data_IF_915977888052
#
_entry.id   IF_915977888052
#
_cell.length_a   1.000
_cell.length_b   1.000
_cell.length_c   1.000
_cell.angle_alpha   90.00
_cell.angle_beta   90.00
_cell.angle_gamma   90.00
#
_symmetry.space_group_name_H-M   'P 1'
#
loop_
_entity.id
_entity.type
_entity.pdbx_description
1 polymer ?
#
# COMPACT_ATOMS: atom_id res chain seq x y z
N UNK A 1 -11.86 13.59 16.50
CA UNK A 1 -12.49 12.81 15.76
C UNK A 1 -12.46 11.95 15.20
N UNK A 2 -11.87 10.70 15.43
CA UNK A 2 -11.44 9.91 14.41
C UNK A 2 -12.02 9.28 12.98
N UNK A 3 -11.48 9.42 11.93
CA UNK A 3 -12.21 9.14 10.64
C UNK A 3 -13.08 7.61 10.93
N UNK A 4 -14.33 7.67 10.31
CA UNK A 4 -14.87 6.35 10.18
C UNK A 4 -13.92 5.59 9.48
N UNK A 5 -13.51 4.22 10.63
CA UNK A 5 -13.23 3.35 9.65
C UNK A 5 -14.28 2.56 9.07
N UNK A 6 -13.88 2.29 7.79
CA UNK A 6 -15.17 2.04 6.70
C UNK A 6 -16.02 0.43 7.17
N UNK A 7 -17.50 0.91 6.90
CA UNK A 7 -18.20 0.22 7.23
C UNK A 7 -18.06 -1.40 6.29
N UNK A 8 -17.70 -1.37 5.76
CA UNK A 8 -18.08 -2.26 4.24
C UNK A 8 -18.01 -3.62 4.63
N UNK A 9 -17.08 -4.03 5.64
CA UNK A 9 -16.64 -5.73 6.06
C UNK A 9 -16.70 -5.94 7.60
N UNK A 10 -17.31 -6.81 8.36
CA UNK A 10 -17.17 -7.28 9.45
C UNK A 10 -15.39 -7.34 9.92
N UNK A 11 -15.00 -6.14 9.70
CA UNK A 11 -13.02 -6.19 9.44
C UNK A 11 -12.64 -5.99 10.98
N UNK A 12 -13.79 -5.95 11.52
CA UNK A 12 -12.61 -5.41 12.92
C UNK A 12 -12.99 -7.04 13.81
N UNK A 13 -13.27 -7.93 13.29
CA UNK A 13 -13.38 -9.82 13.39
C UNK A 13 -12.31 -10.47 13.11
N UNK A 14 -11.96 -9.57 11.54
CA UNK A 14 -10.69 -10.44 10.79
C UNK A 14 -9.58 -10.34 11.52
N UNK A 15 -8.46 -10.79 12.54
CA UNK A 15 -7.31 -11.16 12.73
C UNK A 15 -6.40 -11.10 11.22
N UNK A 16 -5.87 -9.82 11.20
CA UNK A 16 -4.93 -9.94 10.24
C UNK A 16 -3.39 -10.00 10.69
N UNK A 17 -2.71 -10.87 9.89
CA UNK A 17 -1.68 -11.63 9.97
C UNK A 17 -1.01 -10.49 10.22
N UNK A 18 0.43 -10.83 11.08
CA UNK A 18 1.38 -10.10 11.36
C UNK A 18 2.70 -10.44 10.30
N UNK A 19 3.41 -9.66 10.15
CA UNK A 19 4.92 -9.51 9.04
C UNK A 19 5.66 -9.06 9.89
N UNK A 20 6.31 -9.37 10.00
CA UNK A 20 7.72 -8.64 11.42
C UNK A 20 7.45 -7.96 11.91
N UNK A 21 6.47 -8.22 12.89
CA UNK A 21 5.97 -7.66 14.39
C UNK A 21 4.76 -6.67 13.72
N UNK A 22 4.23 -6.26 12.67
CA UNK A 22 3.25 -5.43 12.19
C UNK A 22 2.18 -6.13 11.80
N UNK A 23 1.20 -5.45 12.15
CA UNK A 23 -0.19 -5.91 11.38
C UNK A 23 -0.31 -5.74 9.17
N UNK A 24 -0.77 -6.42 9.16
CA UNK A 24 -0.80 -6.33 7.34
C UNK A 24 -1.91 -6.02 7.46
N UNK A 25 -2.96 -5.06 8.05
CA UNK A 25 -4.05 -4.32 8.07
C UNK A 25 -3.57 -2.98 7.58
N UNK A 26 -4.34 -2.55 6.55
CA UNK A 26 -4.12 -1.66 5.80
C UNK A 26 -5.05 -0.24 6.57
N UNK A 27 -4.20 0.56 6.79
CA UNK A 27 -4.16 2.05 6.94
C UNK A 27 -4.75 3.09 6.29
N UNK A 28 -6.26 2.71 6.10
CA UNK A 28 -6.83 3.98 5.20
C UNK A 28 -6.67 5.11 4.91
N UNK A 29 -6.42 5.79 5.91
CA UNK A 29 -6.12 7.18 5.66
C UNK A 29 -4.65 7.34 5.27
N UNK A 30 -4.08 6.82 5.32
CA UNK A 30 -2.85 6.76 4.74
C UNK A 30 -2.45 6.10 3.05
N UNK A 31 -3.71 5.48 2.83
CA UNK A 31 -3.45 4.42 1.86
C UNK A 31 -4.06 5.87 0.58
N UNK A 32 -5.42 6.39 1.23
CA UNK A 32 -6.30 7.46 0.59
C UNK A 32 -4.99 8.66 -0.31
N UNK A 33 -3.82 8.78 0.28
CA UNK A 33 -3.50 9.92 -0.48
C UNK A 33 -2.63 9.23 -1.45
N UNK A 34 -2.34 7.90 -1.50
CA UNK A 34 -2.09 7.43 -2.62
C UNK A 34 -3.20 6.67 -3.67
N UNK A 35 -4.36 7.12 -3.44
CA UNK A 35 -5.61 6.98 -4.11
C UNK A 35 -6.39 8.21 -4.83
N UNK A 36 -6.28 7.99 -6.31
CA UNK A 36 -7.38 9.34 -7.01
C UNK A 36 -8.32 8.55 -6.57
N UNK A 37 -9.71 9.93 -6.35
CA UNK A 37 -10.77 9.83 -6.31
C UNK A 37 -11.06 10.03 -4.40
N UNK A 38 -10.37 9.96 -3.96
CA UNK A 38 -10.33 9.95 -2.38
C UNK A 38 -10.31 11.13 -1.85
N UNK A 39 -10.57 11.39 -0.91
CA UNK A 39 -10.90 13.12 -0.33
C UNK A 39 -9.23 13.51 0.36
N UNK A 40 -8.70 12.71 1.02
CA UNK A 40 -7.04 13.13 1.17
C UNK A 40 -6.28 13.21 0.01
N UNK A 41 -6.43 12.49 -1.16
CA UNK A 41 -4.90 12.27 -2.45
C UNK A 41 -4.54 12.81 -2.45
N UNK A 42 -3.31 13.04 -2.77
CA UNK A 42 -1.94 14.04 -3.10
C UNK A 42 -1.46 13.59 -3.90
N UNK A 43 -2.07 14.49 -5.37
CA UNK A 43 -1.72 14.03 -6.90
C UNK A 43 0.17 14.11 -6.96
N UNK A 44 0.65 14.41 -6.09
CA UNK A 44 2.24 14.54 -6.50
C UNK A 44 2.97 13.41 -6.07
N UNK A 45 1.97 12.37 -5.80
CA UNK A 45 2.38 10.97 -5.65
C UNK A 45 1.84 10.41 -6.83
N UNK A 46 2.81 9.02 -6.55
CA UNK A 46 2.34 7.97 -7.38
C UNK A 46 0.96 7.47 -7.58
N UNK A 47 0.15 7.17 -8.16
CA UNK A 47 -1.03 7.02 -8.04
C UNK A 47 -1.16 5.28 -7.73
N UNK A 48 -1.56 4.61 -6.76
CA UNK A 48 -2.65 3.49 -6.41
C UNK A 48 -3.72 3.58 -7.30
N UNK A 49 -3.78 2.73 -8.25
CA UNK A 49 -5.11 2.41 -9.14
C UNK A 49 -6.16 1.38 -9.05
N UNK A 50 -5.71 0.30 -8.01
CA UNK A 50 -6.65 -0.37 -7.33
C UNK A 50 -7.68 0.00 -6.50
N UNK A 51 -8.67 -0.29 -5.96
CA UNK A 51 -9.37 -0.52 -4.50
C UNK A 51 -8.53 -0.73 -3.48
N UNK A 52 -9.55 -0.24 -2.18
CA UNK A 52 -8.55 -0.79 -0.89
C UNK A 52 -9.04 -2.21 -0.68
N UNK A 53 -10.41 -2.66 -1.02
CA UNK A 53 -10.29 -4.05 -0.55
C UNK A 53 -9.43 -5.06 -0.93
N UNK A 54 -9.08 -4.43 -2.97
CA UNK A 54 -7.93 -5.26 -3.63
C UNK A 54 -6.90 -5.18 -3.05
N UNK A 55 -6.22 -3.73 -2.63
CA UNK A 55 -4.82 -3.77 -1.55
C UNK A 55 -4.90 -4.55 -0.44
N UNK A 56 -5.64 -4.67 0.44
CA UNK A 56 -6.18 -5.69 1.38
C UNK A 56 -6.01 -7.11 1.32
N UNK A 57 -6.38 -7.83 -0.03
CA UNK A 57 -6.24 -8.80 -0.85
C UNK A 57 -4.53 -9.26 -0.57
N UNK A 58 -4.34 -8.20 -1.94
CA UNK A 58 -2.73 -8.10 -2.12
C UNK A 58 -1.96 -8.31 -0.58
N UNK A 59 -2.07 -7.54 0.17
CA UNK A 59 -1.01 -7.34 1.53
C UNK A 59 -1.23 -8.53 2.29
N UNK A 60 -2.12 -9.25 2.18
CA UNK A 60 -2.64 -10.67 2.89
C UNK A 60 -2.11 -11.82 2.15
N UNK A 61 -1.66 -11.40 0.65
CA UNK A 61 -0.89 -13.16 0.09
C UNK A 61 0.68 -12.36 0.21
N UNK A 62 0.91 -11.17 0.03
CA UNK A 62 2.58 -11.33 -0.92
C UNK A 62 3.38 -10.23 0.48
N UNK A 63 2.40 -10.24 1.65
CA UNK A 63 3.50 -8.97 2.77
C UNK A 63 4.74 -10.35 3.06
N UNK A 64 6.09 -10.06 3.26
CA UNK A 64 6.60 -11.02 3.58
C UNK A 64 7.36 -12.02 2.64
N UNK A 65 6.65 -11.79 1.10
CA UNK A 65 7.59 -12.33 0.04
C UNK A 65 8.56 -11.53 -0.56
N UNK A 66 8.91 -10.27 0.11
CA UNK A 66 9.31 -9.01 -0.85
C UNK A 66 10.98 -8.89 -0.22
N UNK A 67 11.48 -8.54 -0.32
CA UNK A 67 13.04 -7.70 -0.08
C UNK A 67 12.93 -6.75 1.04
N UNK A 68 13.35 -7.03 2.30
CA UNK A 68 13.29 -6.02 3.24
C UNK A 68 14.06 -5.24 3.40
N UNK A 69 13.87 -3.58 3.62
CA UNK A 69 14.92 -2.71 3.63
C UNK A 69 16.03 -2.92 4.63
N UNK A 70 17.25 -2.94 4.62
CA UNK A 70 18.24 -2.80 5.75
C UNK A 70 17.88 -1.68 6.71
N UNK A 71 18.27 -0.54 6.21
CA UNK A 71 18.17 0.73 6.75
C UNK A 71 16.71 0.85 7.62
N UNK A 72 15.83 0.34 6.96
CA UNK A 72 14.14 0.18 7.47
C UNK A 72 13.74 -0.98 7.76
N UNK A 73 13.80 -1.30 8.83
CA UNK A 73 13.01 -2.89 9.00
C UNK A 73 11.34 -2.80 8.68
N UNK A 74 11.10 -1.59 8.88
CA UNK A 74 9.46 -1.45 9.03
C UNK A 74 9.04 -1.43 7.45
N UNK A 75 9.94 -1.37 6.44
CA UNK A 75 9.72 -1.57 4.69
C UNK A 75 10.02 -2.75 3.97
N UNK A 76 9.46 -3.17 3.25
CA UNK A 76 9.19 -4.35 2.57
C UNK A 76 8.92 -4.01 0.86
N UNK A 77 9.63 -4.02 -0.31
CA UNK A 77 9.39 -4.16 -1.70
C UNK A 77 8.74 -5.75 -1.91
N UNK A 78 7.75 -5.44 -3.00
CA UNK A 78 6.81 -7.01 -2.55
C UNK A 78 6.60 -6.65 -4.56
N UNK A 79 6.56 -7.70 -5.20
CA UNK A 79 5.65 -7.11 -6.51
C UNK A 79 4.73 -8.51 -6.07
N UNK A 80 3.66 -7.88 -6.76
CA UNK A 80 2.13 -8.20 -6.43
C UNK A 80 1.42 -8.81 -7.48
N UNK A 81 2.45 -9.07 -8.98
CA UNK A 81 2.31 -9.67 -9.72
C UNK A 81 0.80 -9.24 -10.82
N UNK A 82 0.45 -8.11 -10.30
CA UNK A 82 -0.27 -7.20 -11.53
C UNK A 82 -0.45 -6.12 -11.09
N UNK A 83 -0.45 -5.20 -12.22
CA UNK A 83 -0.36 -3.94 -11.85
C UNK A 83 -1.36 -3.28 -11.04
N UNK A 84 -0.98 -2.46 -9.55
CA UNK A 84 -1.34 -1.79 -8.78
C UNK A 84 -1.68 -0.57 -8.92
N UNK A 85 -0.86 0.34 -9.91
CA UNK A 85 -0.68 1.52 -10.12
C UNK A 85 0.01 2.44 -11.09
N UNK A 86 0.33 3.70 -11.23
CA UNK A 86 1.45 4.42 -12.20
C UNK A 86 2.71 4.77 -11.41
N UNK A 87 4.14 4.05 -11.17
CA UNK A 87 5.05 4.78 -10.50
C UNK A 87 5.27 6.13 -11.59
N UNK A 88 5.35 7.46 -10.06
CA UNK A 88 5.93 8.39 -11.42
C UNK A 88 7.23 8.88 -10.45
N UNK A 89 8.01 9.98 -11.26
CA UNK A 89 9.27 10.01 -10.97
C UNK A 89 9.41 11.66 -10.54
N UNK A 90 8.30 12.30 -11.22
CA UNK A 90 7.74 13.90 -10.29
C UNK A 90 6.25 13.77 -10.67
N UNK A 91 5.53 14.36 -10.22
CA UNK A 91 3.87 15.39 -10.02
C UNK A 91 3.49 14.85 -12.02
N UNK A 92 4.27 15.87 -12.74
CA UNK A 92 3.68 15.96 -14.41
C UNK A 92 4.18 14.90 -15.04
N UNK A 93 4.79 13.79 -14.41
CA UNK A 93 5.42 12.62 -15.73
C UNK A 93 4.19 11.44 -15.61
N UNK A 94 3.69 11.30 -16.89
CA UNK A 94 2.57 10.59 -16.98
C UNK A 94 2.92 9.05 -16.29
N UNK A 95 3.75 8.56 -15.85
CA UNK A 95 4.21 7.37 -14.87
C UNK A 95 4.55 5.88 -15.92
N UNK A 96 4.81 5.10 -15.03
CA UNK A 96 5.05 3.73 -15.52
C UNK A 96 4.00 2.77 -14.91
N UNK A 97 3.26 1.83 -15.32
CA UNK A 97 2.84 1.15 -15.22
C UNK A 97 3.29 0.18 -14.01
N UNK A 98 3.11 -0.38 -13.00
CA UNK A 98 4.11 -1.50 -11.55
C UNK A 98 3.16 -2.15 -11.08
N UNK A 99 4.35 -2.97 -11.08
CA UNK A 99 3.76 -4.28 -10.05
C UNK A 99 4.07 -4.41 -8.87
N UNK A 100 5.25 -3.43 -8.75
CA UNK A 100 6.18 -2.93 -7.37
C UNK A 100 5.63 -2.48 -6.53
N UNK A 101 5.40 -2.46 -5.25
CA UNK A 101 5.42 -1.49 -3.98
C UNK A 101 6.25 -1.64 -2.95
N UNK A 102 6.68 -0.42 -2.30
CA UNK A 102 6.85 -0.78 -0.91
C UNK A 102 5.65 -0.80 0.26
N UNK A 103 5.80 -2.12 0.81
CA UNK A 103 4.76 -2.42 1.93
C UNK A 103 5.54 -1.16 2.93
N UNK A 104 4.73 0.05 3.72
CA UNK A 104 5.54 0.75 4.83
C UNK A 104 4.17 0.06 6.02
N UNK A 105 5.13 -0.75 6.86
CA UNK A 105 4.53 -1.11 7.51
C UNK A 105 4.31 -0.57 8.76
N UNK A 106 3.43 0.05 10.16
CA UNK A 106 3.45 0.34 11.44
C UNK A 106 2.47 -0.14 12.63
N UNK A 107 2.54 -0.17 13.67
CA UNK A 107 1.23 -0.52 14.77
C UNK A 107 0.24 -0.25 14.45
N UNK A 108 -0.17 0.95 13.78
CA UNK A 108 -1.50 1.38 12.92
C UNK A 108 -2.07 0.78 11.60
N UNK A 109 -1.42 -0.31 11.57
CA UNK A 109 -1.53 -0.53 10.23
C UNK A 109 -0.56 -0.11 9.17
N UNK A 110 -0.70 -0.56 7.40
CA UNK A 110 0.00 -1.08 6.54
C UNK A 110 -0.25 -0.10 5.60
N UNK A 111 0.69 0.61 5.01
CA UNK A 111 0.52 1.46 3.38
C UNK A 111 1.02 1.04 2.15
N UNK A 112 0.65 0.98 1.25
CA UNK A 112 1.65 0.96 -0.21
C UNK A 112 1.69 2.23 -0.79
N UNK A 113 3.21 2.71 -1.26
CA UNK A 113 4.22 3.29 -2.01
C UNK A 113 4.41 2.43 -3.53
N UNK A 114 4.15 2.86 -4.54
CA UNK A 114 4.63 2.65 -5.69
C UNK A 114 6.24 2.74 -5.94
N UNK A 115 6.89 1.37 -6.59
CA UNK A 115 8.11 1.70 -6.38
C UNK A 115 8.40 1.08 -7.81
N UNK A 116 9.58 1.69 -8.18
CA UNK A 116 10.00 2.12 -10.05
C UNK A 116 10.00 0.26 -10.13
N UNK A 117 9.46 0.28 -11.61
CA UNK A 117 9.46 -0.99 -12.03
C UNK A 117 10.89 -1.66 -12.72
N UNK A 118 12.03 -0.43 -12.85
CA UNK A 118 13.30 -0.89 -12.78
C UNK A 118 14.38 -1.08 -11.84
N UNK A 119 13.85 -1.08 -10.39
CA UNK A 119 14.68 -0.99 -9.45
C UNK A 119 14.35 -1.80 -8.85
N UNK A 120 14.24 -2.85 -9.03
CA UNK A 120 14.43 -4.74 -8.49
C UNK A 120 15.30 -4.97 -7.08
#
# INVERSE_FOLDING_TARGET
>A
MGKPRSKLIPYHKLKFREVYGFTTEIHFGRQAKHMPGQPEYDPSRSPVTVDILTIQRLVLRYAGDGKRYESSPNKEIVNFEQVIGMYRYSSSDPGLPTTWATIHYSKNGAHLVLADPRRR
#
